data_IF_065737699361
#
_entry.id   IF_065737699361
#
_cell.length_a   1.000
_cell.length_b   1.000
_cell.length_c   1.000
_cell.angle_alpha   90.00
_cell.angle_beta   90.00
_cell.angle_gamma   90.00
#
_symmetry.space_group_name_H-M   'P 1'
#
loop_
_entity.id
_entity.type
_entity.pdbx_description
1 polymer ?
#
# COMPACT_ATOMS: atom_id res chain seq x y z
N UNK A 1 -13.61 25.21 4.91
CA UNK A 1 -13.24 24.29 5.38
C UNK A 1 -11.41 23.75 4.62
N UNK A 2 -10.99 23.12 5.73
CA UNK A 2 -9.52 22.86 5.53
C UNK A 2 -9.29 21.69 4.33
N UNK A 3 -8.03 21.94 3.28
CA UNK A 3 -8.08 21.05 2.34
C UNK A 3 -7.93 19.32 2.93
N UNK A 4 -8.83 18.21 2.45
CA UNK A 4 -8.96 17.50 2.90
C UNK A 4 -7.82 16.57 2.49
N UNK A 5 -7.08 17.50 1.28
CA UNK A 5 -5.75 16.63 0.48
C UNK A 5 -4.79 16.85 1.47
N UNK A 6 -4.46 18.10 1.59
CA UNK A 6 -3.30 18.21 2.69
C UNK A 6 -3.99 17.97 4.17
N UNK A 7 -4.89 17.56 4.51
CA UNK A 7 -5.12 17.01 5.73
C UNK A 7 -4.81 15.51 5.91
N UNK A 8 -4.54 15.17 4.76
CA UNK A 8 -4.63 13.52 4.89
C UNK A 8 -3.17 13.48 4.85
N UNK A 9 -2.13 14.11 3.98
CA UNK A 9 -0.72 14.21 3.86
C UNK A 9 -0.36 14.41 4.84
N UNK A 10 -0.39 15.47 5.84
CA UNK A 10 -0.27 15.79 7.29
C UNK A 10 -0.55 14.76 8.04
N UNK A 11 -1.25 13.86 7.80
CA UNK A 11 -1.46 12.83 9.14
C UNK A 11 -0.47 11.73 8.58
N UNK A 12 0.01 11.17 7.12
CA UNK A 12 0.76 10.77 6.58
C UNK A 12 2.15 10.59 7.01
N UNK A 13 2.28 11.87 6.92
CA UNK A 13 3.52 12.39 7.31
C UNK A 13 3.59 12.16 9.05
N UNK A 14 2.98 12.35 9.53
CA UNK A 14 2.90 12.22 11.19
C UNK A 14 3.11 10.66 11.38
N UNK A 15 2.10 9.74 10.84
CA UNK A 15 2.50 8.56 10.81
C UNK A 15 4.09 8.11 10.55
N UNK A 16 4.10 8.15 9.25
CA UNK A 16 5.47 7.94 8.90
C UNK A 16 6.41 8.43 9.86
N UNK A 17 6.43 9.54 10.22
CA UNK A 17 7.85 9.85 11.81
C UNK A 17 7.26 9.02 13.21
N UNK A 18 6.39 8.65 13.15
CA UNK A 18 6.12 7.64 14.50
C UNK A 18 6.42 6.59 13.55
N UNK A 19 6.61 5.61 12.89
CA UNK A 19 6.21 4.39 12.48
C UNK A 19 8.03 4.24 12.76
N UNK A 20 8.79 5.33 12.14
CA UNK A 20 10.18 5.02 11.88
C UNK A 20 10.95 5.31 13.20
N UNK A 21 10.17 5.97 14.28
CA UNK A 21 11.10 6.20 15.11
C UNK A 21 10.45 4.90 16.29
N UNK A 22 9.58 4.51 16.18
CA UNK A 22 9.21 3.10 17.48
C UNK A 22 9.38 1.62 16.74
N UNK A 23 9.64 1.64 15.35
CA UNK A 23 9.84 0.38 15.25
C UNK A 23 10.50 0.17 13.77
N UNK A 24 11.32 1.44 13.25
CA UNK A 24 12.48 1.39 12.27
C UNK A 24 12.18 1.09 11.04
N UNK A 25 10.85 0.97 10.93
CA UNK A 25 10.74 0.21 9.33
C UNK A 25 9.40 1.64 8.70
N UNK A 26 9.32 1.36 7.23
CA UNK A 26 8.54 2.32 6.59
C UNK A 26 7.04 2.49 6.92
N UNK A 27 6.30 2.65 6.74
CA UNK A 27 4.68 2.17 6.46
C UNK A 27 3.98 1.53 5.86
N UNK A 28 3.42 0.50 6.08
CA UNK A 28 2.91 -0.59 5.10
C UNK A 28 1.39 -0.17 4.84
N UNK A 29 1.32 0.43 3.21
CA UNK A 29 -0.23 0.24 2.68
C UNK A 29 -0.55 -0.70 2.19
N UNK A 30 -2.04 -1.11 2.93
CA UNK A 30 -2.54 -2.65 2.41
C UNK A 30 -3.45 -2.10 1.56
N UNK A 31 -3.75 -2.40 0.08
CA UNK A 31 -4.03 -2.41 -1.11
C UNK A 31 -4.40 -2.99 -1.17
N UNK A 32 -6.31 -2.99 -1.64
CA UNK A 32 -7.07 -3.85 -2.10
C UNK A 32 -7.09 -4.16 -3.88
N UNK A 33 -6.77 -3.05 -4.34
CA UNK A 33 -7.24 -2.87 -5.43
C UNK A 33 -8.16 -2.12 -6.10
N UNK A 34 -8.76 -1.56 -4.82
CA UNK A 34 -9.90 -0.67 -5.31
C UNK A 34 -9.69 0.52 -5.15
N UNK A 35 -10.54 1.80 -5.22
CA UNK A 35 -10.46 3.14 -5.50
C UNK A 35 -9.96 3.92 -4.29
N UNK A 36 -10.54 3.57 -3.36
CA UNK A 36 -9.74 4.08 -1.62
C UNK A 36 -8.31 3.78 -1.55
N UNK A 37 -8.07 2.30 -2.05
CA UNK A 37 -6.68 1.74 -1.83
C UNK A 37 -5.83 2.76 -2.77
N UNK A 38 -6.56 3.21 -4.34
CA UNK A 38 -5.66 4.13 -5.17
C UNK A 38 -5.11 5.09 -4.61
N UNK A 39 -6.20 6.19 -4.24
CA UNK A 39 -6.56 7.30 -3.20
C UNK A 39 -5.32 7.37 -2.36
N UNK A 40 -5.19 6.09 -1.46
CA UNK A 40 -4.24 6.55 -0.59
C UNK A 40 -2.57 6.03 -0.87
N UNK A 41 -2.88 5.58 -2.11
CA UNK A 41 -1.19 5.37 -2.66
C UNK A 41 -1.03 6.69 -3.41
N UNK A 42 -1.86 7.96 -3.90
CA UNK A 42 -1.31 8.96 -4.65
C UNK A 42 -1.13 9.76 -3.15
N UNK A 43 -1.90 9.71 -2.34
CA UNK A 43 -1.61 10.67 -1.40
C UNK A 43 -0.02 10.32 -0.80
N UNK A 44 -0.31 9.03 -0.68
CA UNK A 44 1.65 8.03 0.01
C UNK A 44 2.36 9.17 -1.02
N UNK A 45 2.37 8.84 -2.05
CA UNK A 45 3.12 9.23 -3.37
C UNK A 45 3.54 10.84 -2.82
N UNK A 46 2.02 11.71 -2.73
CA UNK A 46 2.04 12.85 -3.01
C UNK A 46 2.81 13.42 -1.19
N UNK A 47 3.16 12.66 -0.59
CA UNK A 47 3.32 12.59 1.04
C UNK A 47 5.12 12.44 1.14
N UNK A 48 5.77 12.08 0.04
CA UNK A 48 7.11 11.77 0.56
C UNK A 48 7.86 11.09 1.00
N UNK A 49 6.60 10.47 1.66
CA UNK A 49 7.18 9.66 2.91
C UNK A 49 7.09 7.82 2.40
N UNK A 50 8.21 7.70 3.16
CA UNK A 50 8.78 5.92 3.11
C UNK A 50 7.65 4.83 3.14
N UNK A 51 7.22 4.53 2.18
CA UNK A 51 6.32 3.15 2.66
C UNK A 51 6.58 2.16 1.70
N UNK A 52 5.78 1.04 2.00
CA UNK A 52 5.87 -0.61 1.43
C UNK A 52 4.71 -0.41 0.91
N UNK A 53 4.22 -1.86 -0.31
CA UNK A 53 2.87 -1.62 -0.26
C UNK A 53 1.93 -3.08 0.02
N UNK A 54 1.44 -4.03 0.54
CA UNK A 54 0.70 -5.14 0.30
C UNK A 54 -0.36 -5.14 0.39
N UNK A 55 -0.59 -6.40 -0.69
CA UNK A 55 -1.77 -6.80 -1.11
C UNK A 55 -1.92 -8.17 -0.52
N UNK A 56 -3.34 -8.22 0.38
CA UNK A 56 -3.70 -9.30 0.16
C UNK A 56 -4.55 -10.48 -0.30
N UNK A 57 -4.01 -11.10 -0.86
CA UNK A 57 -4.67 -11.82 -2.13
C UNK A 57 -5.51 -13.15 -1.83
N UNK A 58 -6.71 -13.06 -2.14
CA UNK A 58 -8.05 -14.19 -1.57
C UNK A 58 -8.52 -14.46 -2.76
N UNK A 59 -9.05 -15.96 -2.41
CA UNK A 59 -10.31 -16.43 -3.63
C UNK A 59 -11.00 -15.19 -3.90
N UNK A 60 -11.45 -14.72 -3.68
CA UNK A 60 -12.60 -13.85 -3.33
C UNK A 60 -12.36 -12.57 -4.45
N UNK A 61 -11.21 -12.24 -4.57
CA UNK A 61 -10.83 -11.44 -5.67
C UNK A 61 -10.91 -11.88 -6.89
N UNK A 62 -11.55 -10.59 -7.88
CA UNK A 62 -11.75 -10.57 -8.93
C UNK A 62 -10.89 -10.68 -9.92
N UNK A 63 -10.54 -11.80 -10.91
CA UNK A 63 -9.17 -12.11 -11.94
C UNK A 63 -8.93 -10.74 -12.51
N UNK A 64 -9.71 -9.48 -12.68
CA UNK A 64 -9.77 -8.72 -13.26
C UNK A 64 -8.87 -7.38 -12.31
N UNK A 65 -9.60 -7.69 -10.67
CA UNK A 65 -8.72 -6.85 -9.88
C UNK A 65 -7.24 -7.40 -9.50
N UNK A 66 -7.08 -8.77 -9.52
CA UNK A 66 -5.71 -9.31 -9.68
C UNK A 66 -4.51 -8.64 -10.43
N UNK A 67 -5.25 -8.81 -12.01
CA UNK A 67 -4.28 -8.32 -12.61
C UNK A 67 -3.71 -6.78 -12.70
N UNK A 68 -5.38 -6.14 -12.26
CA UNK A 68 -5.13 -3.99 -11.82
C UNK A 68 -4.16 -4.07 -10.59
N UNK A 69 -4.01 -5.17 -9.57
CA UNK A 69 -3.30 -5.37 -8.44
C UNK A 69 -1.49 -5.61 -8.93
N UNK A 70 -1.63 -6.41 -10.10
CA UNK A 70 -0.36 -6.83 -10.28
C UNK A 70 0.43 -5.32 -11.35
N UNK A 71 -0.17 -5.08 -11.95
CA UNK A 71 -0.38 -3.87 -13.01
C UNK A 71 0.16 -2.80 -12.15
N UNK A 72 -0.61 -2.41 -11.33
CA UNK A 72 -0.03 -1.08 -10.30
C UNK A 72 1.44 -1.55 -9.38
N UNK A 73 1.45 -2.69 -8.66
CA UNK A 73 2.64 -3.34 -7.77
C UNK A 73 3.74 -3.22 -8.82
N UNK A 74 3.77 -3.30 -10.43
CA UNK A 74 5.18 -3.36 -11.08
C UNK A 74 5.44 -1.57 -11.39
N UNK A 75 3.96 -1.11 -11.66
CA UNK A 75 4.11 1.22 -11.77
C UNK A 75 5.40 1.21 -10.19
N UNK A 76 5.12 0.72 -9.18
CA UNK A 76 5.49 1.30 -7.50
C UNK A 76 6.90 0.37 -7.46
N UNK A 77 7.19 -0.26 -7.96
CA UNK A 77 8.59 -1.09 -7.97
C UNK A 77 9.59 -0.54 -9.14
N UNK A 78 9.32 -0.42 -10.33
CA UNK A 78 9.67 0.48 -11.11
C UNK A 78 10.38 1.92 -10.67
N UNK A 79 9.24 2.58 -9.54
CA UNK A 79 9.54 4.00 -9.29
C UNK A 79 10.79 3.42 -7.83
N UNK A 80 10.93 1.92 -7.42
CA UNK A 80 11.72 1.83 -6.07
C UNK A 80 10.70 1.40 -5.16
N UNK A 81 9.88 1.54 -5.12
CA UNK A 81 9.16 0.91 -3.91
C UNK A 81 8.59 -0.58 -3.89
N UNK A 82 8.73 -0.82 -2.80
CA UNK A 82 8.61 -2.11 -2.11
C UNK A 82 7.31 -2.67 -1.88
N UNK A 83 6.78 -3.97 -2.86
CA UNK A 83 5.28 -4.48 -3.08
C UNK A 83 5.53 -5.43 -2.55
N UNK A 84 4.52 -6.41 -1.99
CA UNK A 84 4.32 -7.96 -1.56
C UNK A 84 2.95 -7.93 -1.91
N UNK A 85 2.70 -9.62 -2.14
CA UNK A 85 1.17 -10.36 -2.47
C UNK A 85 1.39 -11.48 -1.45
N UNK A 86 0.79 -11.09 -0.14
CA UNK A 86 0.23 -12.27 0.73
C UNK A 86 -0.62 -13.35 -0.02
N UNK A 87 -0.26 -14.63 -0.63
CA UNK A 87 -1.15 -15.57 -0.95
C UNK A 87 -1.33 -16.31 -0.12
N UNK A 88 -1.64 -15.89 1.46
CA UNK A 88 -1.95 -16.73 2.54
C UNK A 88 -1.55 -18.20 2.38
N UNK A 89 -0.04 -18.84 2.59
CA UNK A 89 0.41 -20.21 2.39
C UNK A 89 -0.05 -20.70 3.77
N UNK A 90 -0.77 -21.98 4.01
CA UNK A 90 -0.51 -22.87 4.92
C UNK A 90 0.83 -23.45 5.62
N UNK A 91 0.59 -23.83 6.41
CA UNK A 91 1.96 -24.26 7.04
C UNK A 91 2.56 -25.31 6.25
N UNK A 92 1.58 -26.41 5.63
CA UNK A 92 2.12 -27.54 4.58
C UNK A 92 2.47 -27.08 3.11
N UNK A 93 2.51 -25.44 3.12
CA UNK A 93 2.80 -25.29 1.78
C UNK A 93 1.74 -25.25 0.84
N UNK A 94 -0.16 -25.69 1.58
CA UNK A 94 -0.69 -25.72 0.16
C UNK A 94 -1.34 -23.68 0.33
N UNK A 95 -1.88 -23.63 -0.62
CA UNK A 95 -2.91 -22.20 -1.26
C UNK A 95 -4.13 -22.73 -1.07
#
# INVERSE_FOLDING_TARGET
>A
MSDLEQTAIKRLKAASDMSLRLFEKPLVITYSGGKDSDVLLHLAEKSSVPFEVLHSLTTADAPETVRHVYDTFYRLECNGIKCDVDKHVQPDGSR
#
